data_IF_415224547197
#
_entry.id   IF_415224547197
#
_cell.length_a   1.000
_cell.length_b   1.000
_cell.length_c   1.000
_cell.angle_alpha   90.00
_cell.angle_beta   90.00
_cell.angle_gamma   90.00
#
_symmetry.space_group_name_H-M   'P 1'
#
loop_
_entity.id
_entity.type
_entity.pdbx_description
1 polymer ?
#
# COMPACT_ATOMS: atom_id res chain seq x y z
N UNK A 1 -20.86 -6.04 -29.77
CA UNK A 1 -19.99 -5.84 -29.44
C UNK A 1 -19.60 -7.28 -29.07
N UNK A 2 -18.17 -7.16 -29.86
CA UNK A 2 -17.51 -8.57 -29.69
C UNK A 2 -16.65 -8.65 -28.35
N UNK A 3 -17.02 -9.18 -27.26
CA UNK A 3 -16.52 -9.51 -26.10
C UNK A 3 -14.96 -9.64 -26.36
N UNK A 4 -14.06 -8.99 -25.49
CA UNK A 4 -12.54 -8.59 -25.56
C UNK A 4 -12.33 -10.32 -24.79
N UNK A 5 -11.52 -10.85 -25.80
CA UNK A 5 -10.93 -12.23 -25.05
C UNK A 5 -9.96 -11.84 -23.57
N UNK A 6 -9.90 -12.90 -23.14
CA UNK A 6 -9.28 -13.44 -21.77
C UNK A 6 -7.91 -12.32 -21.68
N UNK A 7 -7.55 -12.95 -22.45
CA UNK A 7 -5.70 -12.26 -22.98
C UNK A 7 -6.03 -10.90 -22.91
N UNK A 8 -6.67 -10.22 -23.70
CA UNK A 8 -7.16 -8.82 -24.02
C UNK A 8 -7.26 -8.16 -23.03
N UNK A 9 -8.41 -8.71 -21.96
CA UNK A 9 -8.96 -8.26 -20.31
C UNK A 9 -7.27 -8.29 -19.38
N UNK A 10 -6.99 -9.18 -19.22
CA UNK A 10 -5.68 -9.76 -18.74
C UNK A 10 -4.64 -8.43 -19.00
N UNK A 11 -3.86 -7.99 -20.03
CA UNK A 11 -3.33 -7.68 -20.77
C UNK A 11 -3.56 -6.12 -20.28
N UNK A 12 -4.99 -5.78 -19.93
CA UNK A 12 -5.58 -4.75 -19.92
C UNK A 12 -5.22 -3.84 -18.50
N UNK A 13 -5.86 -5.05 -17.50
CA UNK A 13 -5.80 -5.22 -16.44
C UNK A 13 -4.57 -4.83 -15.54
N UNK A 14 -3.39 -5.23 -16.45
CA UNK A 14 -2.34 -5.89 -15.59
C UNK A 14 -1.20 -3.91 -15.96
N UNK A 15 -1.92 -3.38 -16.83
CA UNK A 15 -1.51 -1.99 -17.44
C UNK A 15 -0.73 -1.27 -16.02
N UNK A 16 0.93 -1.35 -15.96
CA UNK A 16 1.38 -0.53 -14.83
C UNK A 16 1.85 1.24 -15.61
N UNK A 17 1.51 2.11 -14.24
CA UNK A 17 1.83 3.51 -14.63
C UNK A 17 3.29 3.88 -15.12
N UNK A 18 4.22 3.32 -14.17
CA UNK A 18 5.76 3.39 -14.78
C UNK A 18 6.35 2.18 -13.60
N UNK A 19 7.22 1.28 -14.44
CA UNK A 19 7.78 0.44 -13.94
C UNK A 19 8.93 0.62 -13.12
N UNK A 20 9.34 2.06 -13.21
CA UNK A 20 10.47 2.23 -11.98
C UNK A 20 10.01 2.93 -10.43
N UNK A 21 8.65 2.99 -10.66
CA UNK A 21 8.16 3.36 -8.93
C UNK A 21 7.53 2.04 -8.79
N UNK A 22 6.99 0.85 -9.56
CA UNK A 22 5.92 0.33 -9.10
C UNK A 22 6.81 -0.98 -7.95
N UNK A 23 6.62 -1.38 -6.95
CA UNK A 23 6.91 -2.66 -6.58
C UNK A 23 7.17 -3.56 -6.80
N UNK A 24 8.80 -4.42 -6.31
CA UNK A 24 9.18 -5.49 -7.16
C UNK A 24 8.18 -6.43 -6.88
N UNK A 25 8.15 -6.92 -5.52
CA UNK A 25 6.79 -8.22 -5.35
C UNK A 25 5.66 -7.66 -5.74
N UNK A 26 5.28 -6.82 -5.83
CA UNK A 26 3.50 -6.48 -6.60
C UNK A 26 3.78 -7.17 -8.05
N UNK A 27 4.58 -6.28 -8.43
CA UNK A 27 4.88 -6.30 -10.27
C UNK A 27 4.87 -7.95 -10.95
N UNK A 28 5.44 -8.72 -9.99
CA UNK A 28 5.86 -10.26 -9.93
C UNK A 28 4.94 -10.80 -9.48
N UNK A 29 4.47 -10.79 -8.56
CA UNK A 29 3.49 -11.41 -7.77
C UNK A 29 2.16 -11.19 -7.70
N UNK A 30 1.92 -10.31 -6.66
CA UNK A 30 0.25 -9.51 -6.22
C UNK A 30 -0.50 -9.14 -7.64
N UNK A 31 0.17 -8.13 -8.87
CA UNK A 31 -0.48 -7.87 -9.75
C UNK A 31 -0.74 -8.64 -10.66
N UNK A 32 -0.28 -9.86 -11.03
CA UNK A 32 0.03 -10.82 -11.97
C UNK A 32 -1.26 -11.62 -11.82
N UNK A 33 -1.24 -11.97 -10.66
CA UNK A 33 -2.55 -12.84 -10.02
C UNK A 33 -4.07 -11.73 -9.74
N UNK A 34 -3.93 -10.71 -9.43
CA UNK A 34 -4.84 -9.45 -9.45
C UNK A 34 -5.08 -9.27 -10.58
N UNK A 35 -4.51 -9.40 -12.05
CA UNK A 35 -4.78 -9.39 -13.42
C UNK A 35 -5.92 -10.25 -13.90
N UNK A 36 -5.45 -11.77 -13.25
CA UNK A 36 -6.11 -12.68 -13.62
C UNK A 36 -7.43 -12.34 -13.31
N UNK A 37 -8.06 -12.42 -11.72
CA UNK A 37 -8.60 -12.09 -10.88
C UNK A 37 -9.92 -11.38 -11.89
N UNK A 38 -9.51 -9.67 -12.08
CA UNK A 38 -9.86 -8.66 -12.58
C UNK A 38 -10.05 -9.59 -14.18
N UNK A 39 -9.53 -9.47 -14.93
CA UNK A 39 -10.19 -10.74 -16.35
C UNK A 39 -10.63 -11.75 -16.37
N UNK A 40 -11.05 -12.23 -15.15
CA UNK A 40 -12.35 -12.74 -14.81
C UNK A 40 -14.25 -12.13 -14.72
N UNK A 41 -13.64 -11.42 -13.74
CA UNK A 41 -14.63 -10.23 -13.26
C UNK A 41 -14.76 -9.22 -13.98
N UNK A 42 -14.20 -8.70 -15.17
CA UNK A 42 -14.54 -7.34 -15.80
C UNK A 42 -15.70 -7.37 -16.25
N UNK A 43 -16.25 -8.58 -17.30
CA UNK A 43 -17.25 -8.51 -17.79
C UNK A 43 -18.69 -8.98 -16.79
N UNK A 44 -18.40 -8.97 -16.10
CA UNK A 44 -19.30 -9.55 -14.42
C UNK A 44 -20.18 -7.43 -14.09
N UNK A 45 -21.10 -7.77 -13.53
CA UNK A 45 -21.43 -6.70 -12.58
C UNK A 45 -20.75 -6.56 -11.50
N UNK A 46 -20.15 -6.99 -10.88
CA UNK A 46 -19.20 -6.96 -9.76
C UNK A 46 -18.32 -5.64 -9.89
N UNK A 47 -18.34 -4.35 -8.64
CA UNK A 47 -18.22 -3.23 -8.86
C UNK A 47 -16.60 -3.23 -7.83
N UNK A 48 -15.76 -2.42 -8.52
CA UNK A 48 -14.36 -2.13 -7.95
C UNK A 48 -14.98 -1.59 -6.17
N UNK A 49 -15.66 -1.23 -5.70
CA UNK A 49 -15.60 -0.88 -4.23
C UNK A 49 -16.18 -2.14 -3.60
N UNK A 50 -16.93 -3.22 -4.16
CA UNK A 50 -17.50 -4.55 -3.69
C UNK A 50 -16.26 -5.35 -3.66
N UNK A 51 -15.51 -5.71 -4.83
CA UNK A 51 -13.71 -6.23 -4.51
C UNK A 51 -13.59 -5.63 -2.90
N UNK A 52 -12.94 -4.14 -3.00
CA UNK A 52 -12.74 -3.71 -1.68
C UNK A 52 -13.31 -4.01 -0.55
N UNK A 53 -14.59 -3.95 -0.10
CA UNK A 53 -15.58 -4.60 0.85
C UNK A 53 -14.96 -6.48 0.42
N UNK A 54 -14.51 -7.12 -0.25
CA UNK A 54 -14.48 -8.40 -0.50
C UNK A 54 -12.80 -8.34 0.36
N UNK A 55 -11.73 -7.62 -0.07
CA UNK A 55 -10.55 -7.65 0.55
C UNK A 55 -10.26 -7.43 1.73
N UNK A 56 -11.28 -6.09 2.57
CA UNK A 56 -11.79 -6.17 4.14
C UNK A 56 -11.75 -7.18 4.30
N UNK A 57 -13.27 -7.96 3.93
CA UNK A 57 -13.57 -9.28 4.99
C UNK A 57 -12.63 -10.44 4.78
N UNK A 58 -12.12 -10.46 3.95
CA UNK A 58 -10.99 -11.54 3.55
C UNK A 58 -9.57 -10.90 4.38
N UNK A 59 -9.06 -9.72 4.60
CA UNK A 59 -8.58 -9.80 6.07
C UNK A 59 -8.89 -9.82 7.02
N UNK A 60 -9.99 -9.77 7.41
CA UNK A 60 -10.14 -9.54 8.86
C UNK A 60 -10.37 -11.46 8.81
N UNK A 61 -11.17 -11.80 8.17
CA UNK A 61 -11.13 -13.56 7.91
C UNK A 61 -9.61 -13.37 8.42
N UNK A 62 -8.53 -14.06 7.50
CA UNK A 62 -7.10 -13.90 8.15
C UNK A 62 -6.81 -13.40 9.21
N UNK A 63 -7.19 -12.41 9.72
CA UNK A 63 -7.00 -11.60 11.05
C UNK A 63 -7.54 -12.91 12.27
N UNK A 64 -8.89 -12.83 11.99
CA UNK A 64 -9.78 -14.13 13.02
C UNK A 64 -8.37 -15.36 13.13
N UNK A 65 -8.11 -16.14 11.63
CA UNK A 65 -7.51 -17.22 11.71
C UNK A 65 -6.04 -16.89 12.54
N UNK A 66 -5.51 -15.68 12.50
CA UNK A 66 -3.89 -15.31 13.44
C UNK A 66 -4.69 -15.38 14.54
N UNK A 67 -5.60 -14.69 15.07
CA UNK A 67 -5.81 -15.28 17.02
C UNK A 67 -6.33 -16.33 17.07
N UNK A 68 -6.93 -17.35 15.76
CA UNK A 68 -7.29 -18.61 16.66
C UNK A 68 -5.92 -19.17 16.55
N UNK A 69 -4.77 -19.24 16.19
CA UNK A 69 -3.21 -19.27 15.81
C UNK A 69 -2.83 -19.08 17.24
N UNK A 70 -2.72 -18.05 17.65
CA UNK A 70 -2.20 -17.68 18.68
C UNK A 70 -2.90 -18.06 20.40
N UNK A 71 -4.05 -18.15 19.97
CA UNK A 71 -5.24 -18.17 21.55
C UNK A 71 -6.25 -19.15 21.37
N UNK A 72 -5.91 -19.80 20.36
CA UNK A 72 -6.98 -21.41 20.15
C UNK A 72 -5.92 -22.39 19.57
N UNK A 73 -4.54 -22.94 19.88
CA UNK A 73 -3.78 -23.45 19.31
C UNK A 73 -4.24 -24.95 19.29
N UNK A 74 -5.37 -25.12 20.30
CA UNK A 74 -5.69 -26.84 20.08
C UNK A 74 -6.74 -27.31 19.34
N UNK A 75 -7.41 -26.47 18.86
CA UNK A 75 -8.34 -26.23 17.88
C UNK A 75 -7.88 -26.19 16.03
N UNK A 76 -6.97 -24.86 16.16
CA UNK A 76 -6.75 -24.87 14.71
C UNK A 76 -4.86 -24.24 14.64
N UNK A 77 -4.38 -24.84 15.30
CA UNK A 77 -2.91 -24.35 15.65
C UNK A 77 -1.52 -24.49 14.26
N UNK A 78 -1.73 -25.53 13.76
CA UNK A 78 -0.51 -25.77 12.25
C UNK A 78 -1.75 -24.83 11.36
N UNK A 79 -3.30 -25.37 11.25
CA UNK A 79 -4.02 -24.74 9.62
C UNK A 79 -4.28 -23.46 10.13
N UNK A 80 -4.40 -22.78 11.61
CA UNK A 80 -4.43 -21.44 11.80
C UNK A 80 -3.18 -20.49 11.12
N UNK A 81 -2.15 -20.75 11.45
CA UNK A 81 -1.18 -19.98 10.56
C UNK A 81 -1.05 -20.25 9.29
N UNK A 82 -1.72 -21.27 8.64
CA UNK A 82 -1.26 -21.54 7.38
C UNK A 82 -2.79 -20.58 6.76
N UNK A 83 -4.07 -20.39 7.15
CA UNK A 83 -5.11 -19.99 6.69
C UNK A 83 -5.06 -18.41 7.04
N UNK A 84 -4.73 -17.99 8.09
CA UNK A 84 -3.89 -16.55 8.24
C UNK A 84 -2.78 -15.69 7.59
N UNK A 85 -1.94 -16.51 7.15
CA UNK A 85 -1.35 -16.44 5.80
C UNK A 85 -1.71 -16.31 4.38
N UNK A 86 -2.65 -17.20 4.12
CA UNK A 86 -3.46 -17.43 2.69
C UNK A 86 -4.56 -16.12 2.60
N UNK A 87 -5.30 -15.87 3.79
CA UNK A 87 -6.22 -15.15 3.47
C UNK A 87 -5.77 -13.82 3.56
N UNK A 88 -4.79 -13.71 4.37
CA UNK A 88 -3.99 -11.92 4.13
C UNK A 88 -3.52 -11.57 2.96
N UNK A 89 -2.54 -12.79 2.26
CA UNK A 89 -2.10 -13.04 0.93
C UNK A 89 -3.72 -12.73 -0.23
N UNK A 90 -5.07 -13.25 0.20
CA UNK A 90 -5.57 -13.39 -0.90
C UNK A 90 -6.89 -11.65 -0.96
N UNK A 91 -6.36 -10.96 0.74
CA UNK A 91 -6.93 -9.98 0.86
C UNK A 91 -5.98 -8.93 -0.44
N UNK A 92 -4.84 -8.78 0.28
CA UNK A 92 -3.66 -8.14 -1.19
C UNK A 92 -3.76 -7.96 -2.23
N UNK A 93 -4.80 -9.67 -3.09
CA UNK A 93 -4.50 -9.47 -4.44
C UNK A 93 -5.63 -8.82 -4.52
N UNK A 94 -6.85 -9.39 -3.69
CA UNK A 94 -8.79 -8.45 -3.95
C UNK A 94 -8.13 -7.10 -3.90
N UNK A 95 -7.46 -6.05 -3.32
CA UNK A 95 -7.00 -4.86 -2.74
C UNK A 95 -6.37 -4.34 -4.53
N UNK A 96 -5.38 -5.38 -4.80
CA UNK A 96 -4.37 -4.88 -6.34
C UNK A 96 -5.90 -4.84 -7.90
N UNK A 97 -7.04 -6.04 -6.94
CA UNK A 97 -7.65 -5.85 -8.34
C UNK A 97 -8.60 -5.25 -8.01
N UNK A 98 -9.00 -4.48 -7.31
CA UNK A 98 -10.05 -3.37 -7.02
C UNK A 98 -9.68 -2.17 -7.87
N UNK A 99 -8.47 -1.65 -7.75
CA UNK A 99 -7.47 -0.76 -8.51
C UNK A 99 -7.53 -1.28 -10.37
N UNK A 100 -7.56 -2.45 -10.65
CA UNK A 100 -7.46 -2.70 -11.73
C UNK A 100 -8.60 -3.04 -12.28
N UNK A 101 -9.78 -3.28 -11.34
CA UNK A 101 -10.95 -3.30 -12.12
C UNK A 101 -11.51 -2.12 -12.46
N UNK A 102 -10.76 -1.02 -11.85
CA UNK A 102 -11.49 0.40 -11.52
C UNK A 102 -10.93 1.06 -12.90
N UNK A 103 -9.43 1.05 -13.08
CA UNK A 103 -8.89 1.47 -14.32
C UNK A 103 -9.30 0.84 -15.44
N UNK A 104 -9.65 -0.46 -15.35
CA UNK A 104 -10.37 -0.87 -16.43
C UNK A 104 -11.57 -0.49 -16.98
N UNK A 105 -12.50 -0.03 -16.57
CA UNK A 105 -13.54 0.63 -16.50
C UNK A 105 -13.45 1.58 -16.42
N UNK A 106 -12.14 2.82 -16.74
CA UNK A 106 -12.30 4.19 -17.02
C UNK A 106 -13.02 4.79 -15.69
N UNK A 107 -12.76 4.39 -14.68
CA UNK A 107 -13.28 5.15 -13.45
C UNK A 107 -12.13 4.63 -12.29
N UNK A 108 -12.23 6.33 -11.66
CA UNK A 108 -11.32 7.24 -10.78
C UNK A 108 -11.77 7.83 -10.01
N UNK A 109 -12.07 7.64 -9.03
CA UNK A 109 -12.90 9.21 -7.82
C UNK A 109 -12.14 9.53 -7.39
N UNK A 110 -11.94 10.82 -7.02
CA UNK A 110 -10.98 11.01 -5.72
C UNK A 110 -11.37 10.38 -4.08
N UNK A 111 -13.06 10.89 -4.15
CA UNK A 111 -13.28 10.27 -2.72
C UNK A 111 -13.25 8.38 -2.81
N UNK A 112 -12.90 7.79 -3.88
CA UNK A 112 -12.84 6.68 -4.14
C UNK A 112 -11.43 5.75 -3.81
N UNK A 113 -10.54 6.60 -3.76
CA UNK A 113 -9.19 6.63 -3.53
C UNK A 113 -8.96 7.37 -2.09
N UNK A 114 -9.64 7.57 -1.16
CA UNK A 114 -9.31 8.03 -0.25
C UNK A 114 -10.28 7.48 0.51
N UNK A 115 -11.59 6.72 0.43
CA UNK A 115 -11.82 5.49 0.84
C UNK A 115 -11.48 4.25 1.11
N UNK A 116 -10.47 4.03 -0.66
CA UNK A 116 -9.53 2.65 -0.59
C UNK A 116 -8.63 2.98 0.53
N UNK A 117 -7.68 4.21 0.89
CA UNK A 117 -6.47 4.01 1.66
C UNK A 117 -7.13 3.66 2.79
N UNK A 118 -8.20 4.43 3.22
CA UNK A 118 -8.50 4.02 4.55
C UNK A 118 -9.17 2.57 4.57
N UNK A 119 -9.84 2.05 3.82
CA UNK A 119 -9.94 0.27 3.94
C UNK A 119 -8.93 -0.20 4.41
N UNK A 120 -7.99 -0.16 3.47
CA UNK A 120 -6.73 -0.46 3.47
C UNK A 120 -5.93 -0.56 4.85
N UNK A 121 -6.02 0.76 5.62
CA UNK A 121 -6.18 1.19 7.21
C UNK A 121 -7.12 -0.44 8.12
N UNK A 122 -8.22 -0.25 7.68
CA UNK A 122 -9.13 -1.31 8.47
C UNK A 122 -8.90 -2.70 7.86
N UNK A 123 -8.03 -3.03 6.87
CA UNK A 123 -7.90 -4.17 6.65
C UNK A 123 -6.88 -4.94 7.48
N UNK A 124 -5.59 -4.07 7.36
CA UNK A 124 -4.57 -3.95 7.86
C UNK A 124 -4.51 -4.33 9.69
N UNK A 125 -4.95 -3.19 10.53
CA UNK A 125 -5.23 -2.64 11.72
C UNK A 125 -5.41 -4.18 13.02
N UNK A 126 -6.63 -4.99 12.45
CA UNK A 126 -6.83 -6.10 13.20
C UNK A 126 -5.63 -6.86 13.09
N UNK A 127 -4.87 -7.42 12.36
CA UNK A 127 -3.68 -8.08 12.13
C UNK A 127 -2.52 -7.66 12.53
N UNK A 128 -2.00 -6.59 12.96
CA UNK A 128 -1.26 -5.49 14.14
C UNK A 128 -1.41 -5.45 15.29
N UNK A 129 -2.78 -5.28 15.55
CA UNK A 129 -2.92 -5.50 16.54
C UNK A 129 -2.77 -6.96 17.30
N UNK A 130 -3.62 -8.03 16.71
CA UNK A 130 -3.93 -9.59 17.03
C UNK A 130 -1.93 -9.60 17.13
N UNK A 131 -0.94 -9.29 16.16
CA UNK A 131 0.07 -9.81 16.12
C UNK A 131 1.36 -8.98 17.31
N UNK A 132 0.93 -8.11 17.67
CA UNK A 132 1.36 -7.48 18.88
C UNK A 132 1.49 -8.45 20.36
N UNK A 133 -0.11 -8.27 20.12
CA UNK A 133 -0.71 -9.49 21.49
C UNK A 133 -0.18 -10.50 21.82
N UNK A 134 -0.08 -11.44 20.49
CA UNK A 134 0.28 -12.46 20.02
C UNK A 134 1.56 -12.94 20.43
N UNK A 135 2.26 -11.64 19.73
CA UNK A 135 3.88 -11.94 20.01
C UNK A 135 4.11 -12.06 21.54
N UNK A 136 3.70 -10.87 22.27
CA UNK A 136 3.63 -10.65 23.26
C UNK A 136 3.26 -11.66 24.42
N UNK A 137 2.37 -12.34 23.90
CA UNK A 137 1.82 -13.86 24.83
C UNK A 137 3.11 -14.71 24.77
N UNK A 138 3.41 -15.27 23.43
CA UNK A 138 4.35 -16.29 23.20
C UNK A 138 5.65 -16.00 23.32
N UNK A 139 6.36 -14.45 23.44
CA UNK A 139 7.85 -14.35 23.43
C UNK A 139 7.77 -12.93 24.59
N UNK A 140 6.93 -12.74 25.15
CA UNK A 140 7.42 -11.88 26.40
C UNK A 140 7.22 -9.80 25.79
N UNK A 141 7.29 -9.59 26.55
CA UNK A 141 7.46 -7.63 26.79
C UNK A 141 8.38 -7.38 25.45
N UNK A 142 9.27 -7.67 26.03
CA UNK A 142 10.92 -7.20 24.88
C UNK A 142 9.98 -7.68 23.40
N UNK A 143 10.23 -8.30 23.30
CA UNK A 143 9.39 -9.20 21.74
C UNK A 143 8.43 -8.18 21.26
N UNK A 144 7.61 -7.74 22.51
CA UNK A 144 6.31 -6.59 22.13
C UNK A 144 7.18 -5.56 21.77
N UNK A 145 7.83 -4.79 22.39
CA UNK A 145 8.54 -3.70 22.35
C UNK A 145 9.21 -3.45 20.85
N UNK A 146 9.91 -4.30 20.06
CA UNK A 146 10.73 -4.44 19.55
C UNK A 146 9.75 -4.54 18.03
N UNK A 147 8.52 -5.56 18.04
CA UNK A 147 7.16 -5.46 17.42
C UNK A 147 6.53 -4.04 17.42
N UNK A 148 6.71 -3.08 18.07
CA UNK A 148 6.05 -2.44 17.99
C UNK A 148 6.83 -0.94 17.42
N UNK A 149 8.07 -1.03 17.73
CA UNK A 149 9.35 -0.26 16.38
C UNK A 149 9.09 -0.98 15.09
N UNK A 150 9.10 -2.25 15.41
CA UNK A 150 9.30 -2.40 13.57
C UNK A 150 7.78 -2.28 13.10
N UNK A 151 6.32 -2.53 13.90
CA UNK A 151 5.20 -1.54 13.27
C UNK A 151 5.10 -0.18 12.96
N UNK A 152 5.63 0.24 13.81
CA UNK A 152 5.92 2.06 13.48
C UNK A 152 6.95 2.20 12.18
N UNK A 153 7.71 1.48 12.37
CA UNK A 153 9.03 1.60 11.32
C UNK A 153 8.53 1.65 9.70
N UNK A 154 7.60 0.22 9.55
CA UNK A 154 6.73 -0.33 8.36
C UNK A 154 6.20 1.11 8.32
N UNK A 155 5.17 1.58 9.30
CA UNK A 155 4.67 3.19 8.74
C UNK A 155 5.28 3.71 8.14
N UNK A 156 6.73 4.07 8.48
CA UNK A 156 7.19 5.60 8.15
C UNK A 156 7.55 4.78 6.97
N UNK A 157 8.03 3.80 6.58
CA UNK A 157 8.29 3.23 5.39
C UNK A 157 7.43 3.07 4.36
N UNK A 158 6.35 2.84 4.39
CA UNK A 158 5.47 2.93 3.41
C UNK A 158 5.48 4.53 3.04
N UNK A 159 4.67 5.17 3.70
CA UNK A 159 4.81 7.02 4.19
C UNK A 159 6.02 7.51 3.28
N UNK A 160 7.67 7.21 3.04
CA UNK A 160 8.15 7.54 2.39
C UNK A 160 7.93 7.07 1.13
N UNK A 161 7.95 5.69 0.98
CA UNK A 161 7.90 4.92 -0.09
C UNK A 161 6.68 6.13 -1.23
N UNK A 162 5.50 6.15 -0.43
CA UNK A 162 4.71 6.63 -1.26
C UNK A 162 4.53 8.22 -1.48
N UNK A 163 5.74 9.18 -0.64
CA UNK A 163 5.84 10.41 -0.94
C UNK A 163 6.70 10.62 -2.08
N UNK A 164 7.76 9.64 -2.21
CA UNK A 164 8.57 9.85 -3.24
C UNK A 164 8.43 8.93 -4.71
N UNK A 165 7.62 8.34 -4.61
CA UNK A 165 6.96 7.50 -5.98
C UNK A 165 6.55 9.10 -6.48
N UNK A 166 4.79 9.70 -5.96
CA UNK A 166 4.30 11.05 -6.20
C UNK A 166 5.21 11.79 -6.46
N UNK A 167 6.47 12.18 -6.01
CA UNK A 167 7.20 13.21 -6.54
C UNK A 167 8.34 12.80 -7.61
N UNK A 168 8.67 11.50 -7.54
CA UNK A 168 9.25 10.83 -9.03
C UNK A 168 8.38 10.81 -10.37
N UNK A 169 7.06 10.29 -10.14
CA UNK A 169 6.37 11.05 -11.10
C UNK A 169 6.06 11.68 -11.81
N UNK A 170 6.01 13.00 -10.79
CA UNK A 170 5.62 14.57 -11.22
C UNK A 170 6.80 14.91 -11.62
N UNK A 171 7.98 14.31 -11.75
CA UNK A 171 8.98 14.68 -12.69
C UNK A 171 9.22 13.92 -13.85
N UNK A 172 8.71 12.89 -13.84
CA UNK A 172 9.03 11.40 -15.43
C UNK A 172 7.97 11.09 -15.35
N UNK A 173 6.60 11.64 -15.67
CA UNK A 173 5.61 12.16 -16.92
C UNK A 173 5.45 13.32 -17.41
N UNK A 174 4.64 13.29 -18.69
CA UNK A 174 4.87 14.31 -19.19
C UNK A 174 3.55 15.30 -19.03
N UNK A 175 2.03 14.66 -18.57
CA UNK A 175 1.47 15.44 -18.08
C UNK A 175 1.64 15.12 -16.50
N UNK A 176 1.62 16.80 -16.47
CA UNK A 176 2.51 17.19 -15.30
C UNK A 176 2.09 16.88 -14.05
N UNK A 177 2.81 16.82 -12.68
CA UNK A 177 2.33 16.84 -11.77
C UNK A 177 0.73 17.73 -11.42
N UNK A 178 0.50 16.54 -10.65
CA UNK A 178 -1.13 16.65 -10.84
C UNK A 178 -1.95 15.47 -11.70
N UNK A 179 -1.14 14.14 -11.13
CA UNK A 179 -1.54 12.84 -11.26
C UNK A 179 -2.44 12.06 -9.93
N UNK A 180 -2.92 11.14 -9.47
CA UNK A 180 -3.09 10.93 -8.28
C UNK A 180 -2.62 11.56 -7.09
N UNK A 181 -3.10 11.63 -5.83
CA UNK A 181 -1.63 11.78 -4.87
C UNK A 181 -1.07 13.44 -5.13
N UNK A 182 -1.45 13.68 -5.71
CA UNK A 182 -0.37 15.62 -5.61
C UNK A 182 -1.20 16.92 -5.36
N UNK A 183 -2.41 16.12 -4.39
CA UNK A 183 -3.08 17.78 -4.00
C UNK A 183 -2.06 18.11 -2.69
N UNK A 184 -2.22 19.73 -2.35
CA UNK A 184 -1.69 20.25 -1.87
C UNK A 184 -2.66 19.87 -0.21
N UNK A 185 -1.80 20.23 1.18
CA UNK A 185 -2.40 20.01 1.88
C UNK A 185 -3.67 21.21 2.56
N UNK A 186 -3.15 22.26 1.44
CA UNK A 186 -4.30 23.61 1.82
C UNK A 186 -5.13 22.96 0.66
N UNK A 187 -5.11 22.96 -0.48
CA UNK A 187 -6.39 22.20 -1.34
C UNK A 187 -7.28 21.30 -0.43
N UNK A 188 -7.01 19.90 0.29
CA UNK A 188 -7.33 19.63 0.96
C UNK A 188 -8.00 20.31 2.31
N UNK A 189 -7.20 21.09 2.98
CA UNK A 189 -7.82 21.66 3.91
C UNK A 189 -8.95 23.06 3.81
N UNK A 190 -8.86 22.91 2.52
CA UNK A 190 -10.23 24.40 1.88
C UNK A 190 -10.97 23.60 1.79
N UNK A 191 -11.19 22.14 0.88
CA UNK A 191 -12.04 21.28 0.45
C UNK A 191 -13.00 20.52 2.43
N UNK A 192 -11.96 20.42 2.94
CA UNK A 192 -12.70 20.01 4.36
C UNK A 192 -13.27 21.23 4.94
N UNK A 193 -12.96 22.47 4.80
CA UNK A 193 -13.77 23.55 4.97
C UNK A 193 -14.70 23.83 4.67
N UNK A 194 -15.21 23.28 3.50
CA UNK A 194 -16.16 23.37 1.62
C UNK A 194 -17.41 22.61 2.44
N UNK A 195 -16.54 21.08 2.67
CA UNK A 195 -17.93 20.09 3.12
C UNK A 195 -18.28 19.93 4.46
N UNK A 196 -17.19 21.05 5.48
CA UNK A 196 -17.85 21.26 6.71
C UNK A 196 -18.86 22.28 6.45
N UNK A 197 -19.16 22.99 5.80
CA UNK A 197 -19.72 24.47 5.47
C UNK A 197 -21.42 23.55 4.56
N UNK A 198 -20.78 22.25 4.22
CA UNK A 198 -21.85 22.09 3.43
C UNK A 198 -22.52 20.67 4.11
N UNK A 199 -23.67 20.48 3.77
CA UNK A 199 -24.48 19.57 4.48
C UNK A 199 -23.32 18.00 3.91
N UNK A 200 -22.35 18.06 4.15
CA UNK A 200 -21.53 16.97 3.50
C UNK A 200 -22.08 15.38 4.93
N UNK A 201 -21.55 14.23 4.52
CA UNK A 201 -21.98 13.52 5.38
C UNK A 201 -20.85 13.49 6.21
N UNK A 202 -20.90 12.67 7.66
CA UNK A 202 -19.93 12.54 8.36
C UNK A 202 -18.63 11.97 8.33
N UNK A 203 -18.77 11.24 7.65
CA UNK A 203 -17.71 10.15 7.08
C UNK A 203 -16.77 10.93 6.01
N UNK A 204 -17.81 12.04 4.92
CA UNK A 204 -16.58 12.62 4.29
C UNK A 204 -15.82 13.49 4.93
N UNK A 205 -16.68 14.23 6.47
CA UNK A 205 -15.54 14.81 6.91
C UNK A 205 -14.46 14.28 7.26
N UNK A 206 -14.73 13.50 8.14
CA UNK A 206 -13.51 12.34 8.84
C UNK A 206 -12.70 12.08 8.02
N UNK A 207 -12.84 11.21 6.58
CA UNK A 207 -11.49 10.79 5.42
C UNK A 207 -10.88 11.81 5.09
N UNK A 208 -11.50 13.43 4.82
CA UNK A 208 -10.70 14.44 4.50
C UNK A 208 -9.61 15.26 5.94
N UNK A 209 -10.07 15.04 7.34
CA UNK A 209 -9.36 14.99 8.31
C UNK A 209 -8.23 14.33 7.96
N UNK A 210 -8.25 12.87 8.12
CA UNK A 210 -7.42 12.01 8.24
C UNK A 210 -6.52 12.43 7.06
N UNK A 211 -7.02 12.30 5.94
CA UNK A 211 -6.37 12.39 4.41
C UNK A 211 -5.19 14.01 4.91
N UNK A 212 -5.68 15.01 5.70
CA UNK A 212 -4.60 16.27 6.41
C UNK A 212 -4.06 15.79 6.76
N UNK A 213 -4.28 14.96 8.09
CA UNK A 213 -3.54 14.38 8.89
C UNK A 213 -2.34 13.51 8.16
N UNK A 214 -2.63 12.73 7.34
CA UNK A 214 -2.06 11.47 6.98
C UNK A 214 -0.43 13.18 5.99
N UNK A 215 -1.57 13.89 5.02
CA UNK A 215 -0.28 14.63 4.30
C UNK A 215 0.65 15.30 5.27
N UNK A 216 0.30 16.13 6.05
CA UNK A 216 1.08 16.38 6.96
C UNK A 216 2.42 15.58 7.76
N UNK A 217 1.61 14.41 7.99
CA UNK A 217 2.99 13.14 8.55
C UNK A 217 3.91 13.25 6.81
N UNK A 218 3.50 13.01 5.92
CA UNK A 218 4.38 12.93 4.58
C UNK A 218 5.49 13.88 4.18
N UNK A 219 4.89 15.49 4.60
CA UNK A 219 5.71 16.49 4.52
C UNK A 219 6.84 16.46 5.71
N UNK A 220 6.27 15.53 6.83
CA UNK A 220 7.43 15.87 8.21
C UNK A 220 9.01 14.58 7.60
N UNK A 221 8.83 13.55 7.20
CA UNK A 221 9.30 12.55 6.93
C UNK A 221 10.11 12.48 5.38
N UNK A 222 9.68 13.44 4.18
CA UNK A 222 9.92 13.16 3.21
C UNK A 222 9.73 14.65 2.64
N UNK A 223 10.70 15.10 2.33
CA UNK A 223 11.06 16.38 1.45
C UNK A 223 10.94 16.55 -0.16
N UNK A 224 10.05 17.34 -0.59
CA UNK A 224 9.96 17.42 -2.11
C UNK A 224 8.18 17.91 -2.31
N UNK A 225 8.05 19.04 -3.73
CA UNK A 225 7.08 19.06 -3.82
C UNK A 225 6.30 18.41 -4.75
N UNK A 226 5.12 18.52 -4.51
CA UNK A 226 3.99 17.41 -5.08
C UNK A 226 3.24 18.34 -6.43
N UNK A 227 3.29 19.81 -6.23
CA UNK A 227 2.31 20.73 -6.64
C UNK A 227 2.14 20.66 -8.35
N UNK A 228 1.26 21.14 -8.63
CA UNK A 228 0.47 20.84 -10.11
C UNK A 228 1.44 21.79 -10.57
N UNK A 229 2.21 21.43 -11.73
CA UNK A 229 2.78 22.67 -12.87
C UNK A 229 2.19 23.21 -13.76
N UNK A 230 2.40 24.50 -13.93
CA UNK A 230 1.62 25.69 -15.03
C UNK A 230 1.97 24.50 -16.60
N UNK A 231 2.77 23.90 -16.79
CA UNK A 231 3.47 23.74 -17.96
C UNK A 231 4.28 21.86 -17.99
N UNK A 232 4.03 21.69 -18.98
CA UNK A 232 4.77 19.90 -18.91
C UNK A 232 6.27 20.35 -19.22
N UNK A 233 6.49 19.22 -18.44
CA UNK A 233 7.79 19.33 -18.40
C UNK A 233 8.51 18.23 -19.93
N UNK A 234 10.07 19.15 -20.16
CA UNK A 234 10.35 18.43 -21.81
C UNK A 234 10.52 17.44 -21.17
N UNK A 235 10.73 16.72 -22.59
CA UNK A 235 11.10 14.99 -22.71
C UNK A 235 12.73 14.97 -22.36
N UNK A 236 13.84 15.80 -22.28
CA UNK A 236 15.07 15.72 -22.22
C UNK A 236 15.32 16.05 -20.67
N UNK A 237 14.64 17.22 -20.10
CA UNK A 237 14.67 17.19 -18.53
C UNK A 237 14.02 15.82 -17.78
N UNK A 238 12.90 15.16 -18.65
CA UNK A 238 12.55 14.17 -17.26
C UNK A 238 13.37 12.85 -17.52
N UNK A 239 14.13 12.70 -18.72
CA UNK A 239 15.43 11.60 -18.91
C UNK A 239 16.09 11.60 -18.08
N UNK A 240 16.87 12.95 -18.23
CA UNK A 240 18.21 13.22 -17.17
C UNK A 240 17.69 12.89 -15.85
N UNK A 241 16.58 13.48 -15.11
CA UNK A 241 16.03 13.57 -13.84
C UNK A 241 15.71 11.63 -14.03
N UNK A 242 15.15 11.03 -14.26
CA UNK A 242 14.96 9.40 -14.46
C UNK A 242 16.20 8.98 -14.13
N UNK A 243 17.59 9.54 -15.45
CA UNK A 243 18.73 8.60 -14.75
C UNK A 243 19.65 9.19 -13.79
N UNK A 244 19.44 10.04 -13.20
CA UNK A 244 20.07 10.62 -12.09
C UNK A 244 19.27 9.83 -11.06
N UNK A 245 18.09 9.52 -10.78
CA UNK A 245 17.37 8.98 -9.98
C UNK A 245 16.58 7.68 -9.58
N UNK A 246 16.77 7.28 -11.08
CA UNK A 246 15.92 5.62 -10.78
C UNK A 246 16.69 4.54 -9.79
N UNK A 247 17.92 4.76 -9.64
CA UNK A 247 18.27 3.72 -8.76
C UNK A 247 18.37 4.49 -7.03
N UNK A 248 18.03 5.45 -6.84
CA UNK A 248 17.18 6.02 -5.30
C UNK A 248 15.91 5.57 -5.75
N UNK A 249 14.86 5.93 -6.97
CA UNK A 249 13.63 5.20 -6.39
C UNK A 249 13.14 3.74 -6.68
N UNK A 250 14.01 3.00 -7.33
CA UNK A 250 14.00 1.82 -7.47
C UNK A 250 14.47 1.03 -6.09
N UNK A 251 15.52 1.52 -5.11
CA UNK A 251 15.82 1.36 -3.57
C UNK A 251 14.25 1.44 -2.72
N UNK A 252 14.00 2.56 -3.28
CA UNK A 252 12.52 3.04 -2.50
C UNK A 252 11.44 2.11 -2.39
N UNK A 253 11.26 1.77 -3.98
CA UNK A 253 10.16 1.14 -4.13
C UNK A 253 10.14 -0.84 -3.20
N UNK A 254 11.12 -1.20 -2.19
CA UNK A 254 11.28 -1.89 -1.58
C UNK A 254 10.55 -1.78 -0.06
N UNK A 255 10.69 -0.51 0.06
CA UNK A 255 10.01 0.29 1.52
C UNK A 255 8.30 0.33 1.06
N UNK A 256 7.92 -0.02 0.25
CA UNK A 256 6.24 -0.33 -0.12
C UNK A 256 5.48 -1.42 0.88
N UNK A 257 3.87 -0.80 0.83
CA UNK A 257 3.49 -2.09 1.54
C UNK A 257 3.20 -3.32 0.59
N UNK A 258 2.82 -3.36 -0.32
CA UNK A 258 3.20 -4.51 -0.51
C UNK A 258 4.13 -5.39 -0.68
N UNK A 259 5.27 -5.10 -0.32
CA UNK A 259 6.47 -5.89 0.15
C UNK A 259 6.98 -6.33 1.54
N UNK A 260 6.10 -5.59 2.50
CA UNK A 260 5.95 -5.42 3.58
C UNK A 260 4.89 -6.89 3.80
N UNK A 261 4.03 -6.51 3.42
CA UNK A 261 2.59 -7.57 3.52
C UNK A 261 3.27 -9.28 3.08
N UNK A 262 3.65 -9.12 1.71
CA UNK A 262 4.88 -10.15 1.38
C UNK A 262 5.15 -10.86 2.71
N UNK A 263 5.79 -10.09 3.21
CA UNK A 263 7.05 -11.11 4.01
C UNK A 263 6.37 -11.38 5.60
N UNK A 264 5.14 -10.19 5.95
CA UNK A 264 4.05 -10.36 7.09
C UNK A 264 3.68 -11.72 6.78
N UNK A 265 2.67 -12.08 5.60
CA UNK A 265 1.49 -13.04 5.30
C UNK A 265 2.76 -14.60 5.41
N UNK A 266 4.19 -14.26 4.91
CA UNK A 266 4.50 -15.16 4.80
C UNK A 266 5.51 -15.92 5.72
N UNK A 267 6.17 -15.01 6.76
CA UNK A 267 5.87 -15.49 8.21
C UNK A 267 5.19 -15.77 9.57
N UNK A 268 3.91 -15.31 8.86
CA UNK A 268 2.70 -15.97 9.79
C UNK A 268 2.30 -17.12 8.99
N UNK A 269 2.82 -17.76 7.74
CA UNK A 269 2.71 -19.18 7.42
C UNK A 269 3.60 -19.57 7.97
N UNK A 270 4.82 -19.27 7.88
CA UNK A 270 6.39 -20.07 8.32
C UNK A 270 5.80 -20.36 9.72
N UNK A 271 4.97 -19.96 10.89
CA UNK A 271 4.69 -20.24 12.29
C UNK A 271 4.35 -21.12 12.26
N UNK A 272 3.60 -21.92 11.23
CA UNK A 272 3.03 -23.61 10.88
C UNK A 272 4.33 -24.73 11.44
N UNK A 273 5.46 -23.55 11.07
CA UNK A 273 6.94 -25.10 10.86
C UNK A 273 7.96 -24.18 11.79
N UNK A 274 8.33 -23.35 11.62
CA UNK A 274 9.23 -21.87 12.67
C UNK A 274 8.08 -21.23 13.41
N UNK A 275 7.92 -21.44 14.26
CA UNK A 275 7.37 -20.53 15.90
C UNK A 275 8.19 -19.13 15.72
N UNK A 276 9.88 -19.21 15.87
CA UNK A 276 10.23 -17.70 15.42
C UNK A 276 10.11 -16.76 14.26
N UNK A 277 9.40 -17.37 13.56
CA UNK A 277 9.86 -16.88 12.26
C UNK A 277 9.35 -15.13 12.47
N UNK A 278 8.48 -14.92 13.09
CA UNK A 278 7.51 -13.39 12.90
C UNK A 278 8.45 -12.58 14.19
N UNK A 279 9.77 -13.16 14.80
CA UNK A 279 10.80 -12.44 16.03
C UNK A 279 11.67 -12.57 14.50
N UNK A 280 12.23 -13.11 13.86
CA UNK A 280 13.27 -12.66 12.40
C UNK A 280 12.79 -11.88 11.50
N UNK A 281 11.03 -11.82 11.16
CA UNK A 281 10.25 -10.84 10.32
C UNK A 281 10.62 -9.70 11.23
N UNK A 282 10.45 -9.10 12.45
CA UNK A 282 10.75 -7.89 13.23
C UNK A 282 12.47 -7.62 12.82
N UNK A 283 12.95 -8.30 13.53
CA UNK A 283 14.24 -8.20 13.23
C UNK A 283 14.37 -7.35 12.09
N UNK A 284 14.16 -7.97 10.85
CA UNK A 284 14.60 -7.45 9.57
C UNK A 284 13.83 -6.35 9.30
N UNK A 285 12.25 -5.92 9.65
CA UNK A 285 12.19 -4.94 9.22
C UNK A 285 12.35 -3.65 10.13
N UNK A 286 13.21 -4.07 11.81
CA UNK A 286 13.68 -3.07 12.67
C UNK A 286 15.66 -2.46 11.98
N UNK A 287 15.91 -3.53 11.44
CA UNK A 287 17.06 -3.27 11.09
C UNK A 287 17.43 -3.30 9.71
N UNK A 288 17.16 -4.12 8.62
CA UNK A 288 17.42 -4.19 7.29
C UNK A 288 16.67 -3.34 6.96
N UNK A 289 15.62 -2.85 6.91
CA UNK A 289 14.60 -2.25 6.43
C UNK A 289 14.78 -0.72 6.57
N UNK A 290 15.07 -0.29 8.23
CA UNK A 290 15.74 0.91 8.31
C UNK A 290 16.66 1.49 7.89
N UNK A 291 17.81 0.46 7.59
CA UNK A 291 18.76 0.63 6.54
C UNK A 291 18.60 1.19 5.56
N UNK A 292 17.40 0.34 4.61
CA UNK A 292 17.38 0.74 3.18
C UNK A 292 16.53 2.53 3.63
N UNK A 293 15.54 2.37 4.30
CA UNK A 293 15.46 3.79 4.79
C UNK A 293 16.32 4.73 5.42
N UNK A 294 17.37 4.90 5.79
CA UNK A 294 18.65 5.88 5.64
C UNK A 294 19.42 5.74 4.53
N UNK A 295 19.22 4.79 4.09
CA UNK A 295 20.29 5.39 2.43
C UNK A 295 19.39 6.07 1.60
N UNK A 296 17.72 5.21 1.37
CA UNK A 296 17.05 5.93 0.77
C UNK A 296 17.04 7.84 1.27
N UNK A 297 16.88 7.87 2.37
CA UNK A 297 16.78 9.40 2.63
C UNK A 297 18.03 10.29 2.63
N UNK A 298 18.96 9.73 2.83
CA UNK A 298 19.94 10.37 2.16
C UNK A 298 20.31 10.48 0.66
N UNK A 299 19.74 9.79 -0.22
CA UNK A 299 19.99 9.83 -1.61
C UNK A 299 18.70 10.43 -1.86
N UNK A 300 17.85 10.40 -2.04
CA UNK A 300 16.63 11.65 -2.06
C UNK A 300 16.92 12.81 -1.32
N UNK A 301 17.99 13.74 -0.91
CA UNK A 301 17.81 14.97 -1.27
C UNK A 301 18.37 14.99 -2.35
N UNK A 302 18.54 14.17 -3.36
CA UNK A 302 18.98 15.10 -4.80
C UNK A 302 17.29 15.45 -5.60
N UNK A 303 16.38 14.80 -5.13
CA UNK A 303 14.88 14.99 -5.42
C UNK A 303 14.97 16.26 -5.15
N UNK A 304 15.49 16.96 -4.00
CA UNK A 304 14.56 18.31 -3.88
C UNK A 304 16.03 19.61 -4.84
N UNK A 305 16.94 19.30 -5.56
CA UNK A 305 17.44 20.13 -6.06
C UNK A 305 17.54 19.71 -7.97
N UNK A 306 15.80 19.65 -7.67
CA UNK A 306 15.47 19.36 -9.40
C UNK A 306 14.12 19.58 -9.81
#
# INVERSE_FOLDING_TARGET
MATQSFSERFKKALAFKSLDVEEPIDVRFHRPIAAALTALISETSITPNQVTLMSLLTGWTGSAFLFLAFFNHALFGVLGWLLAGFFLFASVVLDCADGQLARSRGGGSRMGRLLDGFVDVLVLFPAYVILGFGIRASFGDLWFYVAAVAGFSTWIHCAVYDKLKNVYIAHTMANAGGGEGSETIEEVKAELALARASNATTLDIFLLDLYVFYLGVQQRFAPGTTEKRESARQPEEMEVFRRDNRLTMRLTSWLGLGTHMFLIYTAIALCAVLPEALLVLQLVFAVVFNLILGIVLVRSRSFRAA
#
